data_IF_387659221579
#
_entry.id   IF_387659221579
#
_cell.length_a   1.000
_cell.length_b   1.000
_cell.length_c   1.000
_cell.angle_alpha   90.00
_cell.angle_beta   90.00
_cell.angle_gamma   90.00
#
_symmetry.space_group_name_H-M   'P 1'
#
loop_
_entity.id
_entity.type
_entity.pdbx_description
1 polymer ?
#
# COMPACT_ATOMS: atom_id res chain seq x y z
N UNK A 1 3.14 4.17 -5.29
CA UNK A 1 3.23 5.15 -4.59
C UNK A 1 2.27 6.22 -5.83
N UNK A 2 2.86 6.56 -6.77
CA UNK A 2 1.89 7.22 -7.75
C UNK A 2 0.46 6.61 -8.26
N UNK A 3 0.55 5.23 -8.09
CA UNK A 3 -1.35 5.20 -8.33
C UNK A 3 -2.07 5.64 -7.21
N UNK A 4 -1.92 5.39 -6.04
CA UNK A 4 -2.93 6.00 -4.37
C UNK A 4 -2.62 7.17 -4.99
N UNK A 5 -1.36 8.12 -4.98
CA UNK A 5 -1.51 9.64 -5.14
C UNK A 5 -2.47 10.10 -6.35
N UNK A 6 -3.02 9.40 -7.26
CA UNK A 6 -3.79 9.14 -8.71
C UNK A 6 -5.27 9.04 -7.95
N UNK A 7 -5.33 8.07 -7.52
CA UNK A 7 -6.56 7.66 -6.77
C UNK A 7 -7.25 8.79 -5.81
N UNK A 8 -6.43 8.93 -4.80
CA UNK A 8 -6.52 10.45 -4.48
C UNK A 8 -7.38 11.60 -4.83
N UNK A 9 -6.37 11.51 -6.14
CA UNK A 9 -6.58 13.26 -6.97
C UNK A 9 -7.93 12.78 -8.13
N UNK A 10 -8.39 12.07 -8.26
CA UNK A 10 -9.64 11.35 -8.98
C UNK A 10 -10.50 11.76 -8.59
N UNK A 11 -10.56 10.99 -7.00
CA UNK A 11 -11.87 11.44 -5.94
C UNK A 11 -12.05 12.60 -5.63
N UNK A 12 -11.03 13.45 -5.46
CA UNK A 12 -10.83 14.77 -5.60
C UNK A 12 -11.74 15.72 -6.61
N UNK A 13 -11.06 14.98 -8.11
CA UNK A 13 -11.68 15.51 -9.28
C UNK A 13 -13.12 15.00 -9.30
N UNK A 14 -13.87 14.16 -8.78
CA UNK A 14 -14.99 13.36 -8.83
C UNK A 14 -15.86 14.67 -8.10
N UNK A 15 -15.92 15.08 -6.86
CA UNK A 15 -16.20 16.42 -6.07
C UNK A 15 -16.35 17.45 -6.79
N UNK A 16 -15.52 17.94 -7.46
CA UNK A 16 -14.62 19.03 -7.63
C UNK A 16 -15.72 19.39 -9.24
N UNK A 17 -16.36 18.04 -9.79
CA UNK A 17 -16.92 18.10 -10.96
C UNK A 17 -18.64 17.51 -10.59
N UNK A 18 -18.92 18.10 -9.63
CA UNK A 18 -20.39 17.86 -9.21
C UNK A 18 -21.40 16.44 -8.76
N UNK A 19 -20.10 15.46 -8.27
CA UNK A 19 -20.61 14.08 -8.37
C UNK A 19 -21.34 13.52 -9.46
N UNK A 20 -21.04 14.03 -10.83
CA UNK A 20 -21.71 13.66 -11.64
C UNK A 20 -20.75 12.80 -12.79
N UNK A 21 -19.41 12.13 -12.16
CA UNK A 21 -18.36 11.89 -12.95
C UNK A 21 -18.35 10.44 -12.81
N UNK A 22 -18.96 9.00 -12.68
CA UNK A 22 -18.80 7.86 -11.85
C UNK A 22 -17.36 7.45 -12.30
N UNK A 23 -17.26 7.72 -13.51
CA UNK A 23 -15.94 6.98 -14.05
C UNK A 23 -14.62 7.64 -13.15
N UNK A 24 -14.92 8.59 -12.69
CA UNK A 24 -13.68 8.99 -11.53
C UNK A 24 -13.58 8.35 -10.47
N UNK A 25 -14.92 8.31 -10.01
CA UNK A 25 -14.78 6.86 -8.75
C UNK A 25 -14.26 5.32 -9.23
N UNK A 26 -14.70 4.79 -10.28
CA UNK A 26 -14.49 3.67 -11.03
C UNK A 26 -13.03 3.54 -10.95
N UNK A 27 -12.32 4.80 -11.87
CA UNK A 27 -10.78 4.47 -11.93
C UNK A 27 -10.21 4.81 -10.18
N UNK A 28 -10.34 5.85 -9.93
CA UNK A 28 -10.24 6.08 -7.99
C UNK A 28 -9.59 4.37 -7.74
N UNK A 29 -10.97 3.63 -7.60
CA UNK A 29 -10.88 2.01 -7.19
C UNK A 29 -9.59 1.46 -7.87
N UNK A 30 -9.82 1.46 -9.15
CA UNK A 30 -9.05 0.73 -9.76
C UNK A 30 -7.52 1.04 -9.74
N UNK A 31 -7.37 2.25 -9.51
CA UNK A 31 -6.00 3.03 -9.14
C UNK A 31 -5.42 2.63 -7.64
N UNK A 32 -6.24 2.46 -6.90
CA UNK A 32 -6.25 1.77 -5.38
C UNK A 32 -6.09 0.73 -5.05
N UNK A 33 -6.52 -0.55 -6.18
CA UNK A 33 -6.24 -1.92 -6.28
C UNK A 33 -4.50 -2.12 -6.71
N UNK A 34 -4.45 -1.46 -8.22
CA UNK A 34 -3.20 -1.04 -8.45
C UNK A 34 -2.13 -0.61 -7.63
N UNK A 35 -2.19 0.07 -6.81
CA UNK A 35 -1.17 0.46 -5.87
C UNK A 35 -1.03 -0.03 -5.01
N UNK A 36 -1.86 -1.24 -4.49
CA UNK A 36 -1.80 -1.92 -3.33
C UNK A 36 -1.00 -3.50 -3.60
N UNK A 37 -1.75 -3.56 -4.62
CA UNK A 37 -1.00 -5.06 -5.31
C UNK A 37 0.47 -4.49 -5.59
N UNK A 38 0.74 -3.44 -5.97
CA UNK A 38 2.40 -3.06 -6.29
C UNK A 38 3.19 -3.06 -5.21
N UNK A 39 2.61 -2.66 -4.09
CA UNK A 39 2.95 -2.62 -2.60
C UNK A 39 3.69 -3.94 -2.15
N UNK A 40 2.66 -4.55 -2.65
CA UNK A 40 2.30 -6.63 -1.68
C UNK A 40 3.50 -6.77 -2.58
N UNK A 41 3.25 -7.07 -4.11
CA UNK A 41 4.85 -7.46 -4.94
C UNK A 41 5.59 -7.23 -4.52
N UNK A 42 6.24 -5.39 -4.60
CA UNK A 42 7.49 -5.40 -3.85
C UNK A 42 8.11 -5.66 -2.46
N UNK A 43 7.10 -5.59 -1.46
CA UNK A 43 7.50 -6.51 -0.44
C UNK A 43 7.94 -7.82 -0.56
N UNK A 44 7.29 -8.49 -1.41
CA UNK A 44 7.66 -10.06 -1.57
C UNK A 44 8.70 -10.34 -1.94
N UNK A 45 9.28 -9.30 -2.93
CA UNK A 45 10.65 -9.10 -3.49
C UNK A 45 11.61 -9.08 -2.29
N UNK A 46 11.34 -8.46 -1.45
CA UNK A 46 11.86 -7.84 -0.22
C UNK A 46 12.11 -8.37 1.01
N UNK A 47 11.53 -9.57 0.58
CA UNK A 47 11.74 -10.96 1.74
C UNK A 47 13.18 -11.41 1.74
N UNK A 48 13.69 -12.20 3.03
CA UNK A 48 15.02 -13.22 2.69
C UNK A 48 15.08 -14.32 1.93
N UNK A 49 16.30 -14.68 1.67
CA UNK A 49 16.20 -16.20 0.59
C UNK A 49 16.16 -17.15 1.24
N UNK A 50 14.54 -17.60 0.93
CA UNK A 50 14.14 -19.30 1.39
C UNK A 50 13.58 -20.17 0.96
N UNK A 51 13.05 -20.88 1.30
CA UNK A 51 12.60 -22.03 0.50
C UNK A 51 11.13 -21.59 -0.18
N UNK A 52 10.86 -20.51 -0.71
CA UNK A 52 9.61 -19.81 -1.33
C UNK A 52 10.38 -18.93 -2.54
N UNK A 53 9.69 -19.41 -4.20
CA UNK A 53 10.33 -18.49 -4.92
C UNK A 53 9.39 -17.14 -5.32
N UNK A 54 10.62 -15.93 -4.45
CA UNK A 54 9.47 -14.35 -4.35
C UNK A 54 9.44 -14.20 -5.12
N UNK A 55 10.62 -14.09 -6.58
CA UNK A 55 10.04 -13.68 -7.72
C UNK A 55 9.11 -14.28 -8.57
N UNK A 56 8.61 -15.20 -8.48
CA UNK A 56 7.56 -16.27 -8.88
C UNK A 56 6.32 -15.88 -8.08
N UNK A 57 5.98 -15.72 -6.77
CA UNK A 57 5.65 -15.44 -5.55
C UNK A 57 4.48 -13.64 -6.28
N UNK A 58 5.66 -13.11 -6.47
CA UNK A 58 5.24 -11.45 -6.22
C UNK A 58 5.11 -11.37 -8.25
N UNK A 59 5.46 -12.38 -9.49
CA UNK A 59 5.09 -12.35 -10.42
C UNK A 59 3.12 -13.22 -10.65
N UNK A 60 3.35 -13.65 -9.98
CA UNK A 60 2.06 -14.31 -9.85
C UNK A 60 1.12 -13.29 -9.68
N UNK A 61 1.21 -13.02 -8.19
CA UNK A 61 0.38 -11.95 -7.48
C UNK A 61 0.18 -10.74 -9.06
N UNK A 62 1.02 -10.18 -9.55
CA UNK A 62 0.84 -9.31 -10.43
C UNK A 62 -0.09 -9.67 -11.82
N UNK A 63 0.23 -10.92 -12.04
CA UNK A 63 0.28 -11.72 -13.28
C UNK A 63 -1.30 -12.25 -12.94
N UNK A 64 -1.71 -12.05 -12.20
CA UNK A 64 -3.51 -12.63 -11.37
C UNK A 64 -4.31 -11.99 -11.21
N UNK A 65 -3.38 -10.78 -10.54
CA UNK A 65 -4.55 -9.51 -10.12
C UNK A 65 -4.42 -8.24 -10.91
N UNK A 66 -3.70 -7.78 -11.56
CA UNK A 66 -3.93 -6.90 -12.76
C UNK A 66 -4.93 -7.41 -13.53
N UNK A 67 -4.92 -8.53 -14.51
CA UNK A 67 -6.46 -9.09 -15.32
C UNK A 67 -7.30 -9.05 -14.79
N UNK A 68 -7.03 -9.64 -13.80
CA UNK A 68 -8.35 -10.11 -12.64
C UNK A 68 -9.06 -8.72 -12.07
N UNK A 69 -7.90 -7.20 -12.08
CA UNK A 69 -8.74 -5.63 -11.65
C UNK A 69 -9.33 -5.54 -12.97
N UNK A 70 -8.95 -5.28 -14.23
CA UNK A 70 -9.06 -5.36 -15.40
C UNK A 70 -10.85 -6.14 -16.08
N UNK A 71 -10.53 -6.83 -15.37
CA UNK A 71 -11.92 -7.57 -16.09
C UNK A 71 -13.18 -7.14 -14.95
N UNK A 72 -12.63 -6.76 -13.77
CA UNK A 72 -13.96 -6.41 -12.75
C UNK A 72 -14.36 -5.09 -13.05
N UNK A 73 -13.05 -4.39 -13.57
CA UNK A 73 -13.15 -2.48 -14.36
C UNK A 73 -14.04 -2.65 -15.79
N UNK A 74 -14.45 -3.96 -16.23
CA UNK A 74 -15.17 -3.90 -17.42
C UNK A 74 -16.33 -4.22 -17.51
N UNK A 75 -16.57 -5.04 -15.94
CA UNK A 75 -18.12 -4.65 -15.62
C UNK A 75 -18.99 -3.48 -15.02
N UNK A 76 -18.41 -2.51 -15.52
CA UNK A 76 -18.54 -1.14 -14.61
C UNK A 76 -18.50 -0.48 -13.18
N UNK A 77 -19.67 -0.26 -12.49
CA UNK A 77 -20.05 0.30 -11.23
C UNK A 77 -20.22 -1.40 -10.34
N UNK A 78 -20.74 -2.05 -11.21
CA UNK A 78 -20.86 -3.39 -10.17
C UNK A 78 -19.95 -4.58 -9.88
N UNK A 79 -18.82 -4.58 -10.65
CA UNK A 79 -17.12 -4.79 -11.04
C UNK A 79 -16.48 -3.49 -9.64
N UNK A 80 -16.60 -2.42 -9.96
CA UNK A 80 -15.44 -1.50 -9.46
C UNK A 80 -15.64 -1.49 -8.31
N UNK A 81 -17.11 -1.56 -7.29
CA UNK A 81 -16.94 -2.40 -6.08
C UNK A 81 -16.22 -3.43 -5.46
N UNK A 82 -16.21 -4.28 -6.66
CA UNK A 82 -15.02 -5.80 -5.38
C UNK A 82 -13.72 -4.89 -5.76
N UNK A 83 -13.25 -4.24 -6.69
CA UNK A 83 -12.04 -3.62 -6.44
C UNK A 83 -11.73 -2.33 -5.14
N UNK A 84 -12.54 -2.68 -4.16
CA UNK A 84 -11.78 -1.95 -2.64
C UNK A 84 -11.45 -2.56 -2.29
N UNK A 85 -12.84 -3.89 -1.58
CA UNK A 85 -12.24 -4.90 -0.50
C UNK A 85 -11.05 -5.68 -1.24
N UNK A 86 -11.05 -6.40 -2.38
CA UNK A 86 -10.08 -6.64 -2.65
C UNK A 86 -8.28 -5.36 -2.31
N UNK A 87 -8.16 -4.46 -3.05
CA UNK A 87 -7.24 -3.04 -2.96
C UNK A 87 -7.24 -3.49 -1.10
N UNK A 88 -8.12 -3.65 -0.13
CA UNK A 88 -8.05 -3.38 1.37
C UNK A 88 -7.43 -4.94 2.02
N UNK A 89 -7.57 -6.11 1.47
CA UNK A 89 -7.31 -7.16 1.13
C UNK A 89 -5.43 -7.05 1.25
N UNK A 90 -5.17 -6.80 -0.30
CA UNK A 90 -4.08 -6.65 -0.91
C UNK A 90 -2.65 -5.75 -0.08
N UNK A 91 -3.45 -4.72 0.33
CA UNK A 91 -2.49 -3.90 1.53
C UNK A 91 -2.63 -3.98 2.70
N UNK A 92 -3.43 -5.00 3.39
CA UNK A 92 -3.32 -5.71 4.35
C UNK A 92 -2.30 -6.82 4.95
N UNK A 93 -2.45 -7.75 3.42
CA UNK A 93 -0.96 -8.49 2.95
C UNK A 93 -0.14 -7.83 2.66
N UNK A 94 0.04 -6.62 2.30
CA UNK A 94 1.60 -5.88 2.65
C UNK A 94 1.90 -5.36 3.56
N UNK A 95 1.17 -5.08 4.50
CA UNK A 95 1.33 -4.36 5.90
C UNK A 95 1.75 -5.59 6.94
N UNK A 96 0.93 -7.29 6.91
CA UNK A 96 1.51 -8.08 7.45
C UNK A 96 2.86 -8.71 6.93
N UNK A 97 3.32 -8.61 5.55
CA UNK A 97 4.18 -9.29 5.49
C UNK A 97 5.16 -8.27 5.54
N UNK A 98 4.98 -7.09 5.20
CA UNK A 98 6.20 -6.22 6.14
C UNK A 98 6.10 -6.36 7.62
N UNK A 99 5.52 -6.48 8.84
CA UNK A 99 5.73 -6.97 9.88
C UNK A 99 6.27 -8.20 9.88
N UNK A 100 5.74 -8.96 8.76
CA UNK A 100 7.00 -10.43 9.38
C UNK A 100 8.64 -9.66 8.75
N UNK A 101 8.86 -9.07 8.03
CA UNK A 101 9.88 -8.73 7.53
C UNK A 101 10.91 -7.84 8.65
N UNK A 102 10.16 -7.16 9.33
CA UNK A 102 10.38 -6.29 10.45
C UNK A 102 10.60 -7.44 11.64
N UNK A 103 10.47 -8.39 11.60
CA UNK A 103 10.47 -9.39 12.64
C UNK A 103 11.78 -10.44 12.45
N UNK A 104 11.92 -10.50 10.86
CA UNK A 104 13.08 -11.35 10.56
C UNK A 104 14.67 -10.36 10.62
N UNK A 105 14.31 -9.63 10.04
CA UNK A 105 15.17 -8.41 9.80
C UNK A 105 15.88 -6.95 9.52
N UNK A 106 15.81 -7.11 11.45
CA UNK A 106 15.77 -5.24 12.26
C UNK A 106 17.20 -4.77 11.62
N UNK A 107 17.95 -5.35 11.28
CA UNK A 107 19.03 -4.45 10.89
C UNK A 107 19.47 -3.85 9.18
N UNK A 108 17.84 -4.55 8.34
CA UNK A 108 17.52 -3.76 7.36
C UNK A 108 16.76 -2.82 7.33
N UNK A 109 16.42 -2.57 8.48
CA UNK A 109 15.88 -1.25 8.81
C UNK A 109 16.25 -0.11 9.21
N UNK A 110 16.35 1.11 8.02
CA UNK A 110 16.56 2.26 9.19
C UNK A 110 15.82 2.99 10.19
N UNK A 111 16.58 3.92 10.82
CA UNK A 111 15.45 4.20 11.83
C UNK A 111 13.84 4.90 11.35
N UNK A 112 14.27 5.89 10.28
CA UNK A 112 13.00 6.50 9.28
C UNK A 112 12.48 5.51 8.83
N UNK A 113 12.24 4.31 8.10
CA UNK A 113 11.18 3.16 7.88
C UNK A 113 10.95 2.28 9.33
N UNK A 114 11.39 2.66 10.48
CA UNK A 114 10.83 1.62 11.49
C UNK A 114 9.60 3.00 11.80
N UNK A 115 10.06 4.46 11.70
CA UNK A 115 9.25 5.27 12.66
C UNK A 115 8.17 5.17 11.34
N UNK A 116 8.68 5.04 10.22
CA UNK A 116 7.21 5.42 9.00
C UNK A 116 6.17 4.10 9.19
N UNK A 117 7.13 2.91 9.67
CA UNK A 117 6.43 1.52 9.79
C UNK A 117 5.09 1.31 10.93
N UNK A 118 5.80 2.20 12.34
CA UNK A 118 5.11 2.21 13.32
C UNK A 118 4.30 3.64 12.80
N UNK A 119 4.50 4.82 12.89
CA UNK A 119 3.43 5.87 12.38
C UNK A 119 2.21 5.46 11.63
N UNK A 120 2.60 4.40 10.17
CA UNK A 120 1.57 4.07 9.87
C UNK A 120 0.79 2.59 10.33
N UNK A 121 1.41 1.85 11.63
CA UNK A 121 0.79 1.23 12.14
C UNK A 121 -0.80 1.60 13.22
N UNK A 122 0.23 2.98 14.09
CA UNK A 122 -1.12 3.91 14.11
C UNK A 122 -1.82 3.96 13.76
N UNK A 123 -1.49 5.06 13.05
CA UNK A 123 -2.63 5.71 11.88
C UNK A 123 -3.64 4.72 11.48
N UNK A 124 -3.35 3.50 11.09
CA UNK A 124 -4.59 2.55 11.03
C UNK A 124 -5.37 1.92 11.71
N UNK A 125 -4.46 1.87 12.79
CA UNK A 125 -5.49 1.38 14.50
C UNK A 125 -6.35 2.62 14.78
N UNK A 126 -5.68 4.12 14.69
CA UNK A 126 -6.51 5.33 14.74
C UNK A 126 -7.36 5.56 13.95
N UNK A 127 -7.32 5.37 12.33
CA UNK A 127 -8.07 5.29 10.97
C UNK A 127 -9.40 3.92 11.82
N UNK A 128 -9.18 2.96 11.92
CA UNK A 128 -10.10 1.74 12.07
C UNK A 128 -11.03 1.91 13.20
N UNK A 129 -10.40 2.46 14.44
CA UNK A 129 -11.28 2.98 15.83
C UNK A 129 -11.91 3.99 15.20
N UNK A 130 -11.74 5.19 14.44
CA UNK A 130 -12.12 6.20 14.56
C UNK A 130 -13.55 6.01 13.52
N UNK A 131 -13.33 5.21 12.72
CA UNK A 131 -14.11 4.54 11.48
C UNK A 131 -15.41 3.40 12.43
N UNK A 132 -14.70 2.94 13.59
CA UNK A 132 -16.00 2.25 14.53
C UNK A 132 -16.46 3.27 15.18
N UNK A 133 -16.36 4.29 15.78
CA UNK A 133 -16.48 4.93 16.55
C UNK A 133 -17.86 6.07 15.70
N UNK A 134 -17.46 6.28 14.31
CA UNK A 134 -18.10 6.69 13.45
C UNK A 134 -19.53 6.50 13.23
N UNK A 135 -19.45 5.20 12.91
CA UNK A 135 -20.52 4.03 12.09
C UNK A 135 -21.46 3.77 13.48
N UNK A 136 -20.90 3.46 14.74
CA UNK A 136 -21.48 3.29 16.38
C UNK A 136 -22.78 4.12 17.35
N UNK A 137 -21.90 5.46 16.69
CA UNK A 137 -22.23 6.45 18.03
C UNK A 137 -22.93 7.41 16.84
N UNK A 138 -23.19 7.53 15.21
CA UNK A 138 -23.60 8.85 14.57
C UNK A 138 -24.64 7.67 13.59
N UNK A 139 -24.71 6.57 13.52
CA UNK A 139 -25.99 5.94 12.53
C UNK A 139 -25.28 6.88 10.82
N UNK A 140 -23.93 7.18 10.55
CA UNK A 140 -23.87 7.43 8.74
C UNK A 140 -23.06 6.33 8.43
N UNK A 141 -23.81 5.92 7.35
CA UNK A 141 -23.46 4.78 6.64
C UNK A 141 -22.00 4.61 6.34
N UNK A 142 -21.28 5.51 6.56
CA UNK A 142 -19.42 5.31 5.96
C UNK A 142 -18.91 6.68 6.50
N UNK A 143 -17.40 6.63 6.95
CA UNK A 143 -16.92 7.55 6.78
C UNK A 143 -16.48 8.92 5.66
N UNK A 144 -16.83 8.26 4.23
CA UNK A 144 -16.85 8.89 3.41
C UNK A 144 -18.63 10.24 3.04
N UNK A 145 -18.52 10.50 4.52
CA UNK A 145 -19.11 11.67 3.97
C UNK A 145 -18.11 12.90 4.13
N UNK A 146 -17.25 12.64 4.89
CA UNK A 146 -16.27 13.67 5.35
C UNK A 146 -15.37 13.96 4.43
N UNK A 147 -15.14 14.32 3.39
CA UNK A 147 -14.11 14.41 2.35
C UNK A 147 -12.61 14.77 2.32
N UNK A 148 -12.63 15.47 3.04
CA UNK A 148 -11.37 16.01 4.20
C UNK A 148 -10.65 15.35 4.62
N UNK A 149 -11.25 14.68 5.76
CA UNK A 149 -10.50 13.44 6.44
C UNK A 149 -10.72 12.19 5.17
N UNK A 150 -11.19 12.17 4.47
CA UNK A 150 -11.10 11.05 3.56
C UNK A 150 -9.57 10.93 2.79
N UNK A 151 -9.43 11.71 1.95
CA UNK A 151 -8.69 12.30 1.22
C UNK A 151 -7.44 12.76 2.26
N UNK A 152 -7.67 13.17 3.26
CA UNK A 152 -6.36 13.73 4.12
C UNK A 152 -5.31 12.19 4.57
N UNK A 153 -6.98 11.18 4.80
CA UNK A 153 -6.20 9.96 4.78
C UNK A 153 -5.25 8.83 3.92
N UNK A 154 -5.94 9.21 3.24
CA UNK A 154 -5.13 9.02 1.32
C UNK A 154 -3.44 9.60 1.36
N UNK A 155 -3.30 10.69 1.54
CA UNK A 155 -2.38 11.39 1.19
C UNK A 155 -1.28 11.06 2.72
N UNK A 156 -1.72 10.56 3.89
CA UNK A 156 -1.03 10.52 5.27
C UNK A 156 -1.00 9.20 4.97
N UNK A 157 -1.23 8.17 4.40
CA UNK A 157 -1.17 6.83 4.07
C UNK A 157 -0.03 6.51 2.67
N UNK A 158 -0.12 7.46 1.50
CA UNK A 158 0.61 7.76 0.72
C UNK A 158 2.10 8.25 1.38
N UNK A 159 2.20 9.45 2.24
CA UNK A 159 3.27 9.78 2.96
C UNK A 159 4.15 8.21 3.84
N UNK A 160 3.51 7.96 4.40
CA UNK A 160 4.24 6.51 5.19
C UNK A 160 4.43 5.59 3.89
N UNK A 161 3.95 5.36 3.54
CA UNK A 161 4.58 4.04 2.48
C UNK A 161 5.71 4.55 1.48
N UNK A 162 5.32 6.43 1.12
CA UNK A 162 6.75 6.40 0.46
C UNK A 162 8.03 6.88 1.32
N UNK A 163 7.77 7.01 2.94
CA UNK A 163 8.97 7.15 3.94
C UNK A 163 9.43 5.72 4.19
N UNK A 164 8.16 4.83 4.01
CA UNK A 164 8.88 2.97 4.24
C UNK A 164 10.00 2.66 2.73
N UNK A 165 8.95 2.93 1.56
CA UNK A 165 10.18 2.93 0.90
C UNK A 165 11.13 3.27 0.56
N UNK A 166 11.47 4.68 0.54
CA UNK A 166 12.46 5.74 0.66
C UNK A 166 13.64 4.97 1.85
N UNK A 167 13.08 4.50 2.91
CA UNK A 167 14.20 3.71 3.83
C UNK A 167 14.61 2.44 3.84
N UNK A 168 13.66 1.79 2.96
CA UNK A 168 14.30 0.65 2.32
C UNK A 168 15.28 0.94 1.19
N UNK A 169 14.94 1.73 0.51
CA UNK A 169 16.25 2.13 -1.14
C UNK A 169 17.04 3.05 -0.39
N UNK A 170 17.29 3.60 0.62
CA UNK A 170 18.75 4.02 0.96
C UNK A 170 19.19 3.02 1.89
N UNK A 171 18.73 1.98 2.67
CA UNK A 171 19.64 0.89 3.15
C UNK A 171 20.49 -0.34 2.19
N UNK A 172 19.33 -0.88 1.06
CA UNK A 172 19.85 -1.61 -0.12
C UNK A 172 21.00 -0.61 -0.81
N UNK A 173 20.97 0.96 -0.90
CA UNK A 173 22.33 1.68 -1.62
C UNK A 173 23.48 1.22 -0.63
N UNK A 174 23.46 1.81 0.86
CA UNK A 174 24.49 1.78 1.85
C UNK A 174 24.93 0.67 1.87
N UNK A 175 24.63 -0.77 2.40
CA UNK A 175 24.75 -2.00 1.26
C UNK A 175 25.43 -2.21 0.31
N UNK A 176 25.06 -1.92 -0.86
CA UNK A 176 26.03 -1.76 -2.25
C UNK A 176 26.89 -1.18 -2.37
N UNK A 177 27.36 0.16 -1.60
CA UNK A 177 28.41 0.56 -1.73
C UNK A 177 29.48 0.32 -0.61
N UNK A 178 29.40 -0.70 -0.10
CA UNK A 178 30.61 -1.55 1.01
C UNK A 178 30.75 -2.34 0.07
N UNK A 179 32.30 -2.29 -0.37
CA UNK A 179 33.17 -3.78 -1.46
C UNK A 179 33.19 -4.61 -0.74
N UNK A 180 33.07 -5.73 -0.83
CA UNK A 180 33.25 -7.08 -0.27
C UNK A 180 34.92 -6.42 0.35
N UNK A 181 35.64 -6.63 1.36
CA UNK A 181 36.82 -6.61 1.91
C UNK A 181 37.07 -8.07 1.43
N UNK A 182 38.03 -8.23 0.62
CA UNK A 182 38.56 -9.82 0.92
C UNK A 182 39.34 -9.96 1.94
N UNK A 183 38.45 -10.97 2.05
CA UNK A 183 39.18 -11.96 3.76
C UNK A 183 40.59 -11.97 3.45
N UNK A 184 41.37 -10.56 4.08
CA UNK A 184 43.35 -11.24 4.24
C UNK A 184 43.43 -12.47 4.63
N UNK A 185 43.40 -13.64 4.49
CA UNK A 185 43.79 -14.67 4.70
C UNK A 185 45.62 -14.29 5.53
N UNK A 186 45.64 -13.97 6.55
CA UNK A 186 47.02 -14.39 7.39
C UNK A 186 47.88 -15.60 7.16
N UNK A 187 48.52 -15.84 7.06
CA UNK A 187 49.54 -16.95 6.50
C UNK A 187 49.52 -17.95 7.84
#
# INVERSE_FOLDING_TARGET
>A
MIPHLLAGLAVLGFHLSGDQADGLIALSRLLTFVGSLSLLSATLLLLPEGRFPRGGAAAVVMLLGLPWGLLQWSFGEAGAIALLPAANLAYLGFLVMLLVLYRQDRALFSALTVFGFWFLLVFVAVTITTTRIATLRLVLPSLSHADLLHGASESLLSVSNFLIAFGVYRRLQATRVRPSEPACWSK
#
